data_IF_046006563758
#
_entry.id   IF_046006563758
#
_cell.length_a   1.000
_cell.length_b   1.000
_cell.length_c   1.000
_cell.angle_alpha   90.00
_cell.angle_beta   90.00
_cell.angle_gamma   90.00
#
_symmetry.space_group_name_H-M   'P 1'
#
loop_
_entity.id
_entity.type
_entity.pdbx_description
1 polymer ?
#
# COMPACT_ATOMS: atom_id res chain seq x y z
N UNK A 1 14.67 -8.58 29.68
CA UNK A 1 14.69 -6.61 28.90
C UNK A 1 13.19 -6.47 28.18
N UNK A 2 12.23 -5.98 28.71
CA UNK A 2 10.76 -5.95 27.93
C UNK A 2 11.79 -4.90 26.79
N UNK A 3 11.65 -5.74 25.31
CA UNK A 3 11.94 -5.01 24.21
C UNK A 3 11.13 -3.79 24.18
N UNK A 4 11.58 -2.45 24.31
CA UNK A 4 10.32 -1.25 23.97
C UNK A 4 11.12 -1.30 22.35
N UNK A 5 9.25 -1.95 22.54
CA UNK A 5 8.54 -1.35 20.80
C UNK A 5 9.02 0.08 21.39
N UNK A 6 9.92 0.52 20.10
CA UNK A 6 9.34 2.46 20.69
C UNK A 6 8.59 2.64 19.55
N UNK A 7 7.17 2.77 20.26
CA UNK A 7 6.01 3.08 19.86
C UNK A 7 6.53 3.91 18.81
N UNK A 8 6.36 4.26 17.38
CA UNK A 8 6.57 5.22 16.42
C UNK A 8 5.88 6.67 16.76
N UNK A 9 6.54 7.58 16.73
CA UNK A 9 5.70 8.41 17.49
C UNK A 9 4.40 8.81 16.43
N UNK A 10 3.54 8.55 16.48
CA UNK A 10 2.23 8.95 15.84
C UNK A 10 2.35 10.30 15.85
N UNK A 11 1.36 11.16 14.55
CA UNK A 11 1.10 12.45 14.85
C UNK A 11 -0.34 12.66 14.75
N UNK A 12 -0.88 13.99 14.93
CA UNK A 12 -2.27 13.94 14.94
C UNK A 12 -3.45 14.02 14.02
N UNK A 13 -2.61 13.54 13.07
CA UNK A 13 -3.51 13.51 11.40
C UNK A 13 -3.87 12.04 11.61
N UNK A 14 -5.60 12.09 11.80
CA UNK A 14 -5.86 10.75 11.75
C UNK A 14 -6.13 10.07 10.77
N UNK A 15 -6.04 8.76 10.25
CA UNK A 15 -6.79 8.21 8.70
C UNK A 15 -8.13 8.63 8.08
N UNK A 16 -8.94 9.07 9.62
CA UNK A 16 -10.31 8.98 9.10
C UNK A 16 -10.52 10.71 8.21
N UNK A 17 -9.47 11.67 8.61
CA UNK A 17 -9.35 12.82 7.99
C UNK A 17 -8.97 12.77 6.27
N UNK A 18 -8.15 11.66 6.09
CA UNK A 18 -8.10 11.90 4.45
C UNK A 18 -8.74 11.20 3.66
N UNK A 19 -10.25 10.83 3.87
CA UNK A 19 -11.62 11.05 2.89
C UNK A 19 -11.17 9.86 2.04
N UNK A 20 -10.76 8.81 2.87
CA UNK A 20 -10.39 7.18 2.18
C UNK A 20 -11.89 6.85 1.46
N UNK A 21 -11.61 6.01 0.35
CA UNK A 21 -12.95 5.57 -0.12
C UNK A 21 -13.06 4.69 1.01
N UNK A 22 -14.33 3.83 0.94
CA UNK A 22 -14.87 2.66 2.08
C UNK A 22 -14.01 1.69 2.05
N UNK A 23 -13.64 1.15 1.05
CA UNK A 23 -12.84 -0.33 1.19
C UNK A 23 -11.47 0.17 1.72
N UNK A 24 -10.84 1.27 1.21
CA UNK A 24 -9.32 1.74 1.51
C UNK A 24 -9.72 1.77 2.59
N UNK A 25 -10.46 2.64 3.48
CA UNK A 25 -10.68 2.98 4.52
C UNK A 25 -11.02 1.57 5.45
N UNK A 26 -12.01 0.71 5.05
CA UNK A 26 -12.09 -0.48 5.71
C UNK A 26 -10.73 -1.25 5.75
N UNK A 27 -9.50 -1.17 4.89
CA UNK A 27 -8.06 -1.82 4.64
C UNK A 27 -7.69 -1.51 5.68
N UNK A 28 -7.61 0.06 6.30
CA UNK A 28 -6.71 0.59 7.23
C UNK A 28 -7.28 0.43 8.34
N UNK A 29 -8.65 0.04 8.69
CA UNK A 29 -9.16 -0.67 10.07
C UNK A 29 -8.83 -1.89 10.58
N UNK A 30 -8.98 -2.22 9.59
CA UNK A 30 -8.22 -4.10 9.83
C UNK A 30 -7.03 -3.90 10.29
N UNK A 31 -6.15 -3.05 9.60
CA UNK A 31 -4.51 -3.02 9.93
C UNK A 31 -4.56 -2.80 10.79
N UNK A 32 -5.69 -2.11 11.79
CA UNK A 32 -5.30 -1.56 13.09
C UNK A 32 -4.91 0.36 13.26
N UNK A 33 -4.68 0.85 12.13
CA UNK A 33 -3.97 2.13 11.99
C UNK A 33 -5.40 3.00 12.51
N UNK A 34 -4.83 3.90 13.10
CA UNK A 34 -5.99 4.92 13.61
C UNK A 34 -5.14 6.57 12.98
N UNK A 35 -3.80 6.55 13.49
CA UNK A 35 -3.15 8.02 13.00
C UNK A 35 -2.17 7.68 12.38
N UNK A 36 -1.73 8.78 11.09
CA UNK A 36 -0.89 8.17 10.43
C UNK A 36 1.03 8.76 11.62
N UNK A 37 1.90 7.63 11.12
CA UNK A 37 2.83 7.94 11.32
C UNK A 37 3.77 9.60 10.29
N UNK A 38 4.93 10.15 11.17
CA UNK A 38 5.27 11.31 10.91
C UNK A 38 5.34 11.21 8.70
N UNK A 39 5.91 10.06 8.02
CA UNK A 39 5.95 9.93 6.88
C UNK A 39 4.78 10.15 6.15
N UNK A 40 4.25 9.18 6.67
CA UNK A 40 2.44 9.17 6.01
C UNK A 40 1.60 10.39 6.21
N UNK A 41 1.95 11.06 7.38
CA UNK A 41 1.53 12.59 7.29
C UNK A 41 1.91 13.75 6.38
N UNK A 42 2.74 13.16 6.10
CA UNK A 42 3.39 14.31 5.22
C UNK A 42 3.05 14.25 3.75
N UNK A 43 3.34 12.45 3.06
CA UNK A 43 3.08 11.77 2.00
C UNK A 43 1.55 11.98 1.64
N UNK A 44 1.06 11.37 2.35
CA UNK A 44 -0.71 11.38 1.97
C UNK A 44 -1.17 11.93 0.98
N UNK A 45 -1.36 13.15 2.11
CA UNK A 45 -2.10 14.72 1.71
C UNK A 45 -2.14 14.75 -0.06
N UNK A 46 -0.67 15.26 -0.39
CA UNK A 46 0.16 15.69 -1.79
C UNK A 46 -0.45 14.32 -2.77
N UNK A 47 -0.33 13.27 -2.42
CA UNK A 47 -0.53 11.94 -3.10
C UNK A 47 -1.60 11.42 -3.13
N UNK A 48 -2.20 11.72 -2.42
CA UNK A 48 -3.62 11.26 -2.81
C UNK A 48 -4.69 12.29 -3.68
N UNK A 49 -4.11 14.40 -3.49
CA UNK A 49 -4.15 14.58 -4.46
C UNK A 49 -3.72 14.36 -6.05
N UNK A 50 -3.09 13.55 -6.13
CA UNK A 50 -2.97 13.40 -7.50
C UNK A 50 -0.84 13.73 -7.61
N UNK A 51 -0.04 14.39 -7.11
CA UNK A 51 0.98 14.93 -7.34
C UNK A 51 1.87 13.36 -6.89
N UNK A 52 2.78 13.90 -7.46
CA UNK A 52 3.94 13.06 -7.41
C UNK A 52 4.73 13.21 -6.08
N UNK A 53 5.03 11.97 -5.96
CA UNK A 53 6.33 12.23 -3.92
C UNK A 53 7.09 11.33 -4.04
N UNK A 54 8.24 11.63 -3.51
CA UNK A 54 9.50 11.24 -2.93
C UNK A 54 9.51 11.31 -1.53
N UNK A 55 9.14 9.98 -1.00
CA UNK A 55 9.45 9.44 0.56
C UNK A 55 10.68 8.58 0.78
N UNK A 56 11.36 9.60 1.70
CA UNK A 56 12.48 8.75 2.25
C UNK A 56 12.47 8.67 3.99
N UNK A 57 12.36 7.57 4.47
CA UNK A 57 12.40 7.31 5.64
C UNK A 57 12.74 6.16 6.67
N UNK A 58 13.06 5.43 8.03
CA UNK A 58 14.06 4.48 7.98
C UNK A 58 12.52 3.57 7.69
N UNK A 59 13.55 2.27 7.67
CA UNK A 59 12.38 1.29 7.81
C UNK A 59 11.55 0.93 9.13
N UNK A 60 10.24 0.57 8.85
CA UNK A 60 9.36 0.26 9.65
C UNK A 60 8.72 1.61 9.98
N UNK A 61 8.62 2.55 9.40
CA UNK A 61 8.02 3.84 9.72
C UNK A 61 6.41 4.11 9.14
N UNK A 62 5.75 3.22 8.20
CA UNK A 62 5.02 2.80 7.29
C UNK A 62 4.75 3.47 5.69
N UNK A 63 6.14 3.65 5.36
CA UNK A 63 5.95 4.10 4.18
C UNK A 63 5.49 2.62 3.32
N UNK A 64 5.50 1.73 3.23
CA UNK A 64 4.68 0.72 2.48
C UNK A 64 3.44 0.79 2.61
N UNK A 65 2.66 0.85 4.08
CA UNK A 65 1.17 1.24 3.80
C UNK A 65 1.17 2.87 3.00
N UNK A 66 2.04 3.55 3.40
CA UNK A 66 1.73 4.81 2.65
C UNK A 66 1.07 4.99 0.77
N UNK A 67 1.86 4.06 0.00
CA UNK A 67 1.70 3.91 -0.80
C UNK A 67 1.36 3.27 -1.79
N UNK A 68 0.97 1.76 -0.69
CA UNK A 68 -0.51 1.14 -0.71
C UNK A 68 -1.62 2.12 -0.88
N UNK A 69 -2.21 2.77 -0.19
CA UNK A 69 -2.95 3.35 -0.13
C UNK A 69 -3.39 4.17 -0.89
N UNK A 70 -2.72 5.24 -1.36
CA UNK A 70 -2.31 6.00 -2.66
C UNK A 70 -3.09 5.31 -3.80
N UNK A 71 -2.09 3.71 -4.15
CA UNK A 71 -2.18 3.13 -5.48
C UNK A 71 -4.19 2.97 -5.17
N UNK A 72 -4.28 1.89 -4.35
CA UNK A 72 -5.90 1.51 -4.05
C UNK A 72 -7.04 2.76 -4.24
N UNK A 73 -6.50 3.75 -3.52
CA UNK A 73 -7.57 5.00 -3.60
C UNK A 73 -7.60 5.06 -5.14
N UNK A 74 -6.16 5.73 -6.26
CA UNK A 74 -6.35 6.23 -7.23
C UNK A 74 -7.10 4.89 -8.39
N UNK A 75 -6.57 4.25 -7.61
CA UNK A 75 -7.49 2.78 -8.61
C UNK A 75 -8.86 2.95 -8.47
N UNK A 76 -9.11 3.11 -7.56
CA UNK A 76 -11.25 2.76 -7.28
C UNK A 76 -11.88 4.47 -7.62
N UNK A 77 -11.13 5.28 -7.18
CA UNK A 77 -11.10 6.28 -8.05
C UNK A 77 -11.30 6.48 -9.69
N UNK A 78 -10.05 5.73 -10.41
CA UNK A 78 -10.30 6.03 -11.19
C UNK A 78 -11.34 4.85 -12.22
N UNK A 79 -11.77 4.18 -11.48
CA UNK A 79 -12.50 3.05 -12.40
C UNK A 79 -13.50 3.36 -13.64
N UNK A 80 -12.48 3.08 -14.18
CA UNK A 80 -13.76 3.59 -15.69
C UNK A 80 -13.85 3.17 -16.91
N UNK A 81 -14.79 1.99 -16.44
CA UNK A 81 -15.42 0.95 -17.23
C UNK A 81 -13.79 0.01 -17.87
N UNK A 82 -12.42 0.04 -17.77
CA UNK A 82 -11.38 -0.59 -18.50
C UNK A 82 -11.73 -2.19 -18.95
N UNK A 83 -12.68 -2.59 -19.61
CA UNK A 83 -12.10 -4.02 -19.47
C UNK A 83 -10.81 -4.24 -20.03
N UNK A 84 -10.26 -5.36 -19.07
CA UNK A 84 -8.94 -6.02 -19.55
C UNK A 84 -8.16 -6.08 -18.19
N UNK A 85 -7.33 -6.94 -18.74
CA UNK A 85 -6.58 -7.96 -17.59
C UNK A 85 -5.18 -7.09 -17.74
N UNK A 86 -4.90 -5.76 -17.96
CA UNK A 86 -3.14 -5.02 -18.17
C UNK A 86 -3.53 -5.01 -16.96
N UNK A 87 -1.84 -4.67 -16.12
CA UNK A 87 -1.57 -3.78 -14.84
C UNK A 87 -2.20 -2.82 -14.81
N UNK A 88 -2.27 -1.91 -13.77
CA UNK A 88 -2.78 -0.73 -13.88
C UNK A 88 -1.56 0.40 -13.03
N UNK A 89 -0.90 -0.57 -11.52
CA UNK A 89 0.04 0.00 -11.06
C UNK A 89 0.90 -1.36 -10.97
N UNK A 90 1.90 -0.72 -10.92
CA UNK A 90 3.81 -1.29 -10.78
C UNK A 90 4.12 -1.06 -8.87
N UNK A 91 4.50 -1.94 -8.34
CA UNK A 91 5.62 -1.43 -7.56
C UNK A 91 7.02 -2.40 -7.67
N UNK A 92 7.63 -1.78 -7.62
CA UNK A 92 9.44 -2.28 -7.32
C UNK A 92 10.09 -2.70 -6.00
N UNK A 93 10.17 -3.50 -5.93
CA UNK A 93 11.51 -3.73 -4.84
C UNK A 93 12.85 -4.49 -4.82
N UNK A 94 13.72 -3.79 -4.29
CA UNK A 94 14.68 -4.76 -4.29
C UNK A 94 15.69 -6.10 -4.15
N UNK A 95 14.45 -6.70 -3.16
CA UNK A 95 14.64 -7.69 -3.05
C UNK A 95 13.86 -8.78 -3.00
N UNK A 96 13.35 -9.74 -2.87
CA UNK A 96 12.30 -10.76 -2.84
C UNK A 96 11.86 -11.11 -1.56
N UNK A 97 12.57 -10.95 -0.23
CA UNK A 97 11.44 -10.40 0.71
C UNK A 97 10.98 -9.24 0.73
N UNK A 98 11.65 -8.43 0.60
CA UNK A 98 10.86 -7.19 0.55
C UNK A 98 9.41 -6.84 -0.60
N UNK A 99 9.70 -7.70 -1.50
CA UNK A 99 8.62 -7.54 -2.53
C UNK A 99 7.50 -8.71 -1.44
N UNK A 100 7.42 -10.01 -0.67
CA UNK A 100 6.97 -10.48 -0.31
C UNK A 100 6.17 -9.69 0.90
N UNK A 101 7.09 -8.87 1.48
CA UNK A 101 6.29 -8.45 2.85
C UNK A 101 5.36 -7.21 2.25
N UNK A 102 5.53 -6.51 1.00
CA UNK A 102 4.30 -5.63 0.41
C UNK A 102 3.67 -6.35 -0.46
N UNK A 103 3.47 -7.71 -0.54
CA UNK A 103 2.48 -8.58 -1.05
C UNK A 103 1.81 -8.64 0.19
N UNK A 104 2.11 -8.92 1.53
CA UNK A 104 1.23 -9.47 2.39
C UNK A 104 1.12 -8.26 3.27
N UNK A 105 1.24 -6.98 2.71
CA UNK A 105 0.65 -6.22 3.33
C UNK A 105 0.16 -5.25 2.69
N UNK A 106 -0.64 -5.43 1.25
CA UNK A 106 -1.09 -5.39 -0.26
C UNK A 106 -2.19 -5.94 0.37
N UNK A 107 -2.35 -7.68 0.82
CA UNK A 107 -3.26 -8.50 0.70
C UNK A 107 -4.33 -7.95 1.76
N UNK A 108 -3.70 -7.64 3.07
CA UNK A 108 -4.31 -6.80 4.41
C UNK A 108 -5.14 -5.60 4.28
N UNK A 109 -3.98 -4.15 3.44
CA UNK A 109 -4.72 -2.86 3.36
C UNK A 109 -5.25 -2.78 2.12
N UNK A 110 -5.79 -3.90 1.08
CA UNK A 110 -6.45 -3.99 0.23
C UNK A 110 -7.74 -5.21 0.39
N UNK A 111 -7.97 -6.00 1.06
CA UNK A 111 -8.56 -7.02 1.39
C UNK A 111 -10.08 -6.60 1.04
N UNK A 112 -10.87 -5.59 1.21
CA UNK A 112 -11.62 -5.16 0.62
C UNK A 112 -12.30 -3.90 -0.72
N UNK A 113 -11.09 -4.25 -1.62
CA UNK A 113 -10.99 -3.10 -2.67
C UNK A 113 -11.34 -3.80 -4.04
N UNK A 114 -11.54 -4.83 -3.71
CA UNK A 114 -11.95 -5.81 -4.85
C UNK A 114 -10.74 -6.30 -6.37
N UNK A 115 -9.76 -5.62 -5.72
CA UNK A 115 -8.04 -5.47 -6.51
C UNK A 115 -7.41 -6.49 -6.71
N UNK A 116 -7.35 -6.75 -7.92
CA UNK A 116 -6.29 -7.96 -8.07
C UNK A 116 -4.51 -7.82 -7.89
N UNK A 117 -4.15 -8.53 -6.89
CA UNK A 117 -2.71 -8.43 -6.80
C UNK A 117 -1.74 -9.62 -7.15
N UNK A 118 -0.96 -9.41 -8.16
CA UNK A 118 -0.23 -9.87 -8.72
C UNK A 118 1.51 -10.13 -7.86
N UNK A 119 2.15 -10.89 -7.93
CA UNK A 119 3.81 -10.53 -6.82
C UNK A 119 4.26 -11.99 -8.45
N UNK A 120 6.02 -11.22 -8.80
CA UNK A 120 6.96 -12.05 -9.61
C UNK A 120 7.89 -11.25 -8.80
N UNK A 121 8.93 -12.51 -8.83
CA UNK A 121 10.26 -11.95 -8.52
C UNK A 121 11.08 -13.70 -9.09
N UNK A 122 12.65 -13.36 -9.32
CA UNK A 122 13.70 -14.37 -9.90
C UNK A 122 13.56 -15.29 -9.08
N UNK A 123 14.52 -16.63 -9.45
CA UNK A 123 14.35 -17.88 -8.83
C UNK A 123 13.30 -18.37 -8.89
N UNK A 124 12.15 -18.09 -9.39
CA UNK A 124 11.42 -19.52 -9.35
C UNK A 124 10.48 -19.68 -11.21
N UNK A 125 9.55 -20.53 -10.96
CA UNK A 125 9.04 -20.94 -12.36
C UNK A 125 8.41 -19.60 -13.36
N UNK A 126 9.13 -19.41 -13.95
CA UNK A 126 8.49 -17.86 -14.76
C UNK A 126 6.96 -18.37 -15.74
N UNK A 127 7.08 -19.49 -16.06
CA UNK A 127 5.77 -19.90 -17.00
C UNK A 127 4.40 -19.78 -15.45
N UNK A 128 4.64 -20.56 -14.46
CA UNK A 128 3.71 -19.97 -13.69
C UNK A 128 3.51 -18.55 -13.28
N UNK A 129 4.59 -17.75 -13.08
CA UNK A 129 4.19 -16.52 -12.42
C UNK A 129 3.70 -15.62 -13.52
N UNK A 130 3.93 -16.40 -15.07
CA UNK A 130 3.01 -16.09 -16.19
C UNK A 130 1.76 -15.74 -16.43
N UNK A 131 1.09 -16.94 -15.83
CA UNK A 131 -0.33 -17.49 -16.19
C UNK A 131 -0.81 -16.97 -14.65
N UNK A 132 -0.11 -16.84 -13.45
CA UNK A 132 -0.89 -15.94 -12.62
C UNK A 132 -1.11 -14.46 -12.88
N UNK A 133 -0.23 -13.85 -13.52
CA UNK A 133 -0.28 -12.39 -14.00
C UNK A 133 -1.81 -12.22 -14.64
N UNK A 134 -1.66 -13.44 -15.90
CA UNK A 134 -2.98 -13.10 -17.03
C UNK A 134 -4.21 -13.24 -16.48
#
# INVERSE_FOLDING_TARGET
MPDTESSKPLTDVAFSSLELLPPVAAGVKSAGFTHCTPIQSLTLPPALQGSDVAGQAQTGTGKTAAFLLVIFQRLLEQNSGRQGNNPRALVLAPTRELALQIHKDALLLGGETGLKLGLAYGGVDYEKQRKTLQ
#
